data_IF_354901315707
#
_entry.id   IF_354901315707
#
_cell.length_a   1.000
_cell.length_b   1.000
_cell.length_c   1.000
_cell.angle_alpha   90.00
_cell.angle_beta   90.00
_cell.angle_gamma   90.00
#
_symmetry.space_group_name_H-M   'P 1'
#
loop_
_entity.id
_entity.type
_entity.pdbx_description
1 polymer ?
#
# COMPACT_ATOMS: atom_id res chain seq x y z
N UNK A 1 -0.05 -20.42 13.55
CA UNK A 1 -1.20 -20.23 14.94
C UNK A 1 -2.27 -20.07 14.13
N UNK A 2 -3.34 -21.13 14.33
CA UNK A 2 -4.49 -21.29 13.13
C UNK A 2 -5.61 -20.43 14.50
N UNK A 3 -6.46 -19.76 13.68
CA UNK A 3 -7.55 -19.09 14.62
C UNK A 3 -8.55 -19.39 15.42
N UNK A 4 -8.54 -19.75 16.62
CA UNK A 4 -9.52 -20.42 17.21
C UNK A 4 -11.34 -20.42 16.87
N UNK A 5 -11.69 -21.51 16.84
CA UNK A 5 -13.10 -22.10 15.97
C UNK A 5 -14.05 -21.03 17.04
N UNK A 6 -14.94 -20.12 16.43
CA UNK A 6 -15.78 -19.94 16.66
C UNK A 6 -15.84 -18.38 16.70
N UNK A 7 -14.73 -17.56 16.54
CA UNK A 7 -14.64 -16.30 16.19
C UNK A 7 -14.90 -15.64 15.20
N UNK A 8 -16.34 -14.87 15.00
CA UNK A 8 -16.68 -14.50 14.08
C UNK A 8 -15.62 -14.11 12.84
N UNK A 9 -16.06 -13.91 11.09
CA UNK A 9 -14.92 -13.27 10.78
C UNK A 9 -14.97 -11.86 11.06
N UNK A 10 -13.56 -11.05 10.65
CA UNK A 10 -13.50 -9.40 11.06
C UNK A 10 -14.47 -9.23 9.84
N UNK A 11 -15.16 -8.31 10.10
CA UNK A 11 -16.27 -7.68 9.39
C UNK A 11 -15.67 -6.94 8.08
N UNK A 12 -15.89 -7.13 6.79
CA UNK A 12 -15.35 -5.98 5.86
C UNK A 12 -15.39 -4.93 6.00
N UNK A 13 -14.37 -3.92 5.82
CA UNK A 13 -15.05 -2.47 6.24
C UNK A 13 -14.60 -1.50 4.66
N UNK A 14 -15.11 -1.70 3.88
CA UNK A 14 -14.95 -1.19 2.38
C UNK A 14 -15.05 0.38 2.30
N UNK A 15 -15.36 0.75 3.29
CA UNK A 15 -15.52 2.06 3.45
C UNK A 15 -13.99 2.79 4.00
N UNK A 16 -13.39 1.97 4.86
CA UNK A 16 -12.32 2.41 5.47
C UNK A 16 -11.07 1.83 4.13
N UNK A 17 -11.15 0.90 3.57
CA UNK A 17 -10.35 0.47 2.65
C UNK A 17 -10.29 1.61 1.13
N UNK A 18 -12.07 1.89 0.76
CA UNK A 18 -11.92 3.13 -0.29
C UNK A 18 -11.37 4.58 0.56
N UNK A 19 -11.07 4.84 1.60
CA UNK A 19 -10.27 6.16 1.76
C UNK A 19 -9.07 5.59 1.99
N UNK A 20 -8.33 4.73 1.96
CA UNK A 20 -7.08 4.62 2.11
C UNK A 20 -6.29 4.54 0.68
N UNK A 21 -7.34 3.28 0.15
CA UNK A 21 -7.46 3.80 -1.54
C UNK A 21 -6.99 5.11 -1.93
N UNK A 22 -8.17 6.11 -1.96
CA UNK A 22 -8.37 7.27 -2.38
C UNK A 22 -7.14 8.09 -1.98
N UNK A 23 -6.38 7.88 -0.59
CA UNK A 23 -5.51 8.85 0.16
C UNK A 23 -4.20 8.30 -0.61
N UNK A 24 -4.22 6.70 -0.99
CA UNK A 24 -3.29 5.97 -2.22
C UNK A 24 -2.76 7.27 -3.41
N UNK A 25 -4.38 7.18 -3.61
CA UNK A 25 -4.40 7.75 -5.60
C UNK A 25 -3.84 9.05 -5.09
N UNK A 26 -4.45 9.92 -4.25
CA UNK A 26 -3.85 11.23 -4.04
C UNK A 26 -2.42 11.54 -4.25
N UNK A 27 -1.82 10.12 -3.54
CA UNK A 27 -0.35 10.23 -2.99
C UNK A 27 0.27 10.14 -3.52
N UNK A 28 0.19 9.18 -5.16
CA UNK A 28 0.36 8.75 -6.04
C UNK A 28 0.17 9.66 -7.00
N UNK A 29 -0.61 10.22 -7.82
CA UNK A 29 -0.99 11.53 -8.46
C UNK A 29 0.34 12.42 -8.14
N UNK A 30 0.22 13.12 -7.12
CA UNK A 30 1.07 14.24 -7.02
C UNK A 30 2.95 13.78 -7.08
N UNK A 31 3.29 12.18 -5.81
CA UNK A 31 4.47 11.42 -5.77
C UNK A 31 5.47 10.93 -7.43
N UNK A 32 4.59 10.52 -8.30
CA UNK A 32 4.68 9.92 -9.51
C UNK A 32 5.61 10.90 -10.32
N UNK A 33 4.82 12.17 -10.56
CA UNK A 33 5.58 13.20 -11.06
C UNK A 33 6.48 13.55 -11.01
N UNK A 34 6.73 13.97 -9.41
CA UNK A 34 7.65 14.68 -8.97
C UNK A 34 8.70 13.51 -8.74
N UNK A 35 8.62 12.39 -8.52
CA UNK A 35 9.79 11.32 -8.65
C UNK A 35 10.38 11.40 -9.89
N UNK A 36 9.32 11.33 -10.77
CA UNK A 36 10.12 11.07 -12.36
C UNK A 36 10.81 12.47 -12.54
N UNK A 37 10.55 13.97 -12.14
CA UNK A 37 11.18 15.11 -12.12
C UNK A 37 12.55 14.86 -11.17
N UNK A 38 12.77 14.12 -9.98
CA UNK A 38 14.01 14.22 -9.38
C UNK A 38 14.91 13.03 -9.88
N UNK A 39 14.26 11.93 -10.92
CA UNK A 39 15.28 11.08 -11.31
C UNK A 39 16.03 11.70 -12.48
N UNK A 40 14.67 12.80 -13.47
CA UNK A 40 15.72 12.99 -14.94
C UNK A 40 16.60 14.13 -14.30
N UNK A 41 16.31 14.82 -13.38
CA UNK A 41 17.70 15.87 -12.37
C UNK A 41 18.75 15.34 -11.94
N UNK A 42 18.89 13.79 -11.72
CA UNK A 42 19.83 13.27 -11.56
C UNK A 42 20.15 12.41 -12.41
N UNK A 43 19.66 12.56 -13.88
CA UNK A 43 20.24 11.31 -14.76
C UNK A 43 20.27 10.54 -14.66
N UNK A 44 18.81 9.79 -13.44
CA UNK A 44 18.88 8.62 -13.41
C UNK A 44 20.09 7.50 -12.09
N UNK A 45 20.76 8.68 -11.45
CA UNK A 45 21.49 8.21 -10.95
C UNK A 45 21.35 7.35 -10.01
N UNK A 46 21.95 5.97 -9.39
CA UNK A 46 21.32 5.23 -8.87
C UNK A 46 20.95 4.69 -7.59
N UNK A 47 21.18 5.78 -6.90
CA UNK A 47 21.30 6.12 -5.29
C UNK A 47 20.11 6.72 -5.11
N UNK A 48 19.33 7.76 -6.06
CA UNK A 48 17.98 8.78 -6.56
C UNK A 48 17.41 7.92 -6.77
N UNK A 49 17.13 6.58 -7.69
CA UNK A 49 16.35 5.89 -8.20
C UNK A 49 15.89 4.67 -7.15
N UNK A 50 17.09 4.31 -6.23
CA UNK A 50 16.63 3.27 -5.30
C UNK A 50 15.89 4.52 -4.18
N UNK A 51 16.11 5.81 -3.73
CA UNK A 51 15.61 6.53 -2.97
C UNK A 51 14.28 6.91 -3.12
N UNK A 52 14.02 7.25 -4.65
CA UNK A 52 12.63 7.30 -4.66
C UNK A 52 11.84 6.27 -4.82
N UNK A 53 12.30 4.87 -5.51
CA UNK A 53 11.41 3.52 -5.47
C UNK A 53 11.57 2.71 -4.11
N UNK A 54 12.35 3.43 -3.08
CA UNK A 54 12.12 2.41 -1.86
C UNK A 54 11.14 3.59 -0.77
N UNK A 55 11.27 5.22 -1.38
CA UNK A 55 10.00 5.97 -1.00
C UNK A 55 8.78 5.82 -1.31
N UNK A 56 8.77 5.09 -2.06
CA UNK A 56 7.28 4.38 -3.14
C UNK A 56 6.44 3.55 -2.06
N UNK A 57 7.89 2.44 -2.50
CA UNK A 57 7.48 0.93 -1.52
C UNK A 57 7.11 0.89 -0.07
N UNK A 58 8.18 1.86 0.50
CA UNK A 58 7.44 2.16 2.13
C UNK A 58 5.98 2.63 2.31
N UNK A 59 5.62 3.50 1.44
CA UNK A 59 4.00 4.27 1.34
C UNK A 59 3.20 2.84 0.91
N UNK A 60 3.09 2.69 -0.16
CA UNK A 60 2.59 1.54 -0.85
C UNK A 60 2.32 0.60 -0.58
N UNK A 61 3.53 -0.34 0.09
CA UNK A 61 3.24 -1.56 0.71
C UNK A 61 2.08 -1.82 2.36
N UNK A 62 2.65 -1.06 3.06
CA UNK A 62 2.02 -1.13 4.15
C UNK A 62 0.58 -0.68 3.93
N UNK A 63 0.50 0.84 2.83
CA UNK A 63 -0.90 1.37 3.46
C UNK A 63 -2.04 0.56 2.47
N UNK A 64 -1.11 -0.06 0.94
CA UNK A 64 -1.74 -0.88 0.37
C UNK A 64 -2.53 -2.48 1.01
N UNK A 65 -1.23 -3.00 1.73
CA UNK A 65 -1.88 -4.38 2.04
C UNK A 65 -3.06 -3.72 3.31
N UNK A 66 -2.70 -2.93 4.06
CA UNK A 66 -3.96 -2.59 5.33
C UNK A 66 -5.36 -1.82 4.38
N UNK A 67 -5.32 -1.79 3.57
CA UNK A 67 -6.75 -1.51 2.37
C UNK A 67 -6.98 -2.79 1.77
N UNK A 68 -6.19 -3.72 1.69
CA UNK A 68 -6.49 -5.24 1.22
C UNK A 68 -7.01 -6.27 2.01
N UNK A 69 -6.75 -5.62 3.42
CA UNK A 69 -7.05 -6.63 4.95
C UNK A 69 -8.81 -5.99 5.00
N UNK A 70 -8.89 -4.54 4.73
CA UNK A 70 -10.06 -4.03 5.38
C UNK A 70 -11.57 -4.68 4.09
N UNK A 71 -10.57 -4.70 2.59
CA UNK A 71 -11.50 -5.12 1.46
C UNK A 71 -11.58 -6.19 1.50
N UNK A 72 -10.90 -7.33 1.71
CA UNK A 72 -11.15 -8.35 1.53
C UNK A 72 -11.87 -9.22 2.69
N UNK A 73 -11.29 -8.64 3.96
CA UNK A 73 -12.00 -9.39 5.22
C UNK A 73 -11.09 -10.90 5.50
N UNK A 74 -10.20 -10.51 5.14
CA UNK A 74 -8.99 -12.20 5.61
C UNK A 74 -7.66 -11.41 5.63
N UNK A 75 -7.01 -11.97 6.67
CA UNK A 75 -5.86 -12.08 7.33
C UNK A 75 -4.93 -12.75 6.75
N UNK A 76 -3.43 -12.73 6.55
CA UNK A 76 -2.46 -13.08 5.87
C UNK A 76 -2.34 -14.69 6.44
N UNK A 77 -2.94 -15.87 5.89
CA UNK A 77 -3.14 -17.24 6.83
C UNK A 77 -4.05 -17.79 7.24
N UNK A 78 -5.35 -17.21 6.61
CA UNK A 78 -6.42 -17.69 6.61
C UNK A 78 -6.89 -19.32 5.94
N UNK A 79 -5.83 -19.79 4.72
CA UNK A 79 -5.68 -20.64 4.40
C UNK A 79 -7.03 -20.71 3.25
N UNK A 80 -6.77 -21.29 2.10
CA UNK A 80 -7.41 -21.67 0.74
C UNK A 80 -8.23 -23.23 1.07
#
# INVERSE_FOLDING_TARGET
MSRPPGLPPIPRRPVAALLIAAMLGGFLWYSVPAGWATLRASEWHWETVLAVVGAHAVILGPLGWIAWLFWAGRRPGDGG
#
